data_IF_274289414262
#
_entry.id   IF_274289414262
#
_cell.length_a   1.000
_cell.length_b   1.000
_cell.length_c   1.000
_cell.angle_alpha   90.00
_cell.angle_beta   90.00
_cell.angle_gamma   90.00
#
_symmetry.space_group_name_H-M   'P 1'
#
loop_
_entity.id
_entity.type
_entity.pdbx_description
1 polymer ?
#
# COMPACT_ATOMS: atom_id res chain seq x y z
N UNK A 1 -6.41 -15.19 9.21
CA UNK A 1 -5.89 -15.01 7.94
C UNK A 1 -6.63 -16.03 7.21
N UNK A 2 -7.94 -16.31 6.52
CA UNK A 2 -7.94 -17.03 5.44
C UNK A 2 -8.09 -17.00 4.38
N UNK A 3 -6.86 -17.64 3.66
CA UNK A 3 -6.36 -17.90 2.69
C UNK A 3 -6.83 -18.43 1.65
N UNK A 4 -8.25 -18.23 1.52
CA UNK A 4 -9.55 -18.49 0.78
C UNK A 4 -10.27 -17.42 -0.14
N UNK A 5 -10.40 -16.56 0.72
CA UNK A 5 -10.93 -15.23 0.63
C UNK A 5 -9.57 -14.26 -0.38
N UNK A 6 -8.74 -14.54 -0.26
CA UNK A 6 -7.61 -13.85 -1.38
C UNK A 6 -8.07 -14.43 -2.34
N UNK A 7 -7.78 -15.64 -2.69
CA UNK A 7 -7.90 -16.40 -3.98
C UNK A 7 -8.88 -16.15 -4.80
N UNK A 8 -10.19 -15.71 -4.16
CA UNK A 8 -11.54 -15.27 -4.99
C UNK A 8 -11.44 -13.92 -5.36
N UNK A 9 -10.78 -13.06 -4.40
CA UNK A 9 -11.26 -11.21 -4.57
C UNK A 9 -9.51 -11.03 -5.84
N UNK A 10 -8.54 -12.04 -5.48
CA UNK A 10 -7.22 -11.72 -6.42
C UNK A 10 -8.08 -11.31 -7.81
N UNK A 11 -8.40 -12.13 -8.31
CA UNK A 11 -9.50 -12.01 -10.11
C UNK A 11 -10.28 -10.75 -10.65
N UNK A 12 -11.13 -10.72 -9.44
CA UNK A 12 -12.30 -9.62 -9.35
C UNK A 12 -11.32 -8.32 -9.26
N UNK A 13 -10.64 -7.77 -8.34
CA UNK A 13 -9.44 -7.05 -8.41
C UNK A 13 -8.87 -6.28 -9.13
N UNK A 14 -8.43 -7.81 -9.68
CA UNK A 14 -7.18 -7.67 -11.37
C UNK A 14 -8.28 -7.18 -12.73
N UNK A 15 -9.26 -7.99 -12.87
CA UNK A 15 -10.16 -7.27 -13.60
C UNK A 15 -10.41 -6.19 -13.74
N UNK A 16 -10.68 -5.66 -12.38
CA UNK A 16 -11.21 -4.01 -12.55
C UNK A 16 -10.06 -3.76 -12.71
N UNK A 17 -8.80 -3.82 -12.31
CA UNK A 17 -7.70 -2.35 -12.66
C UNK A 17 -7.43 -2.97 -14.49
N UNK A 18 -7.63 -3.90 -14.89
CA UNK A 18 -7.44 -4.12 -16.11
C UNK A 18 -8.61 -3.21 -17.39
N UNK A 19 -9.83 -3.33 -16.76
CA UNK A 19 -10.55 -2.28 -17.66
C UNK A 19 -10.48 -1.15 -17.21
N UNK A 20 -10.26 -0.44 -15.85
CA UNK A 20 -10.40 0.86 -15.98
C UNK A 20 -8.39 1.47 -16.13
N UNK A 21 -8.02 0.78 -16.25
CA UNK A 21 -6.14 0.83 -16.54
C UNK A 21 -6.00 1.73 -17.75
N UNK A 22 -6.63 1.76 -19.03
CA UNK A 22 -6.42 2.16 -20.01
C UNK A 22 -7.24 3.57 -19.95
N UNK A 23 -9.00 3.05 -20.29
CA UNK A 23 -9.98 4.38 -20.03
C UNK A 23 -9.52 5.38 -19.01
N UNK A 24 -8.70 5.26 -17.72
CA UNK A 24 -8.39 6.20 -16.98
C UNK A 24 -7.17 7.17 -17.35
N UNK A 25 -6.00 6.25 -18.29
CA UNK A 25 -4.99 6.94 -18.52
C UNK A 25 -5.15 8.31 -20.00
N UNK A 26 -6.53 7.40 -20.70
CA UNK A 26 -7.09 8.89 -22.02
C UNK A 26 -7.75 9.42 -20.77
N UNK A 27 -8.35 9.45 -19.86
CA UNK A 27 -8.75 10.54 -19.23
C UNK A 27 -7.83 11.26 -18.60
N UNK A 28 -6.55 10.80 -18.01
CA UNK A 28 -5.89 11.97 -17.30
C UNK A 28 -4.97 12.26 -18.60
N UNK A 29 -5.11 12.27 -19.79
CA UNK A 29 -4.31 13.00 -21.01
C UNK A 29 -5.14 14.15 -21.17
N UNK A 30 -6.52 14.44 -20.97
CA UNK A 30 -7.33 15.18 -21.05
C UNK A 30 -7.30 16.48 -19.94
N UNK A 31 -6.11 16.34 -18.87
CA UNK A 31 -5.65 16.81 -18.15
C UNK A 31 -5.00 17.85 -18.64
N UNK A 32 -5.04 19.21 -18.25
CA UNK A 32 -4.34 19.77 -18.41
C UNK A 32 -3.31 20.65 -17.16
N UNK A 33 -2.33 21.46 -16.66
CA UNK A 33 -1.96 21.94 -15.65
C UNK A 33 -3.01 22.19 -14.70
N UNK A 34 -4.13 23.16 -14.86
CA UNK A 34 -4.62 23.32 -13.99
C UNK A 34 -5.41 22.49 -12.98
N UNK A 35 -6.17 21.23 -13.89
CA UNK A 35 -6.51 19.99 -13.34
C UNK A 35 -5.51 19.14 -12.87
N UNK A 36 -4.05 19.02 -12.93
CA UNK A 36 -3.22 18.55 -12.18
C UNK A 36 -2.94 19.07 -10.97
N UNK A 37 -3.14 20.58 -11.25
CA UNK A 37 -3.03 21.11 -9.57
C UNK A 37 -3.71 20.89 -8.53
N UNK A 38 -5.39 20.93 -9.41
CA UNK A 38 -5.89 20.60 -8.48
C UNK A 38 -6.00 19.39 -7.83
N UNK A 39 -6.28 18.11 -8.91
CA UNK A 39 -5.22 16.80 -7.95
C UNK A 39 -4.34 16.90 -7.12
N UNK A 40 -3.45 17.75 -7.18
CA UNK A 40 -2.27 17.90 -6.02
C UNK A 40 -3.16 18.07 -4.97
N UNK A 41 -4.03 19.55 -5.06
CA UNK A 41 -4.61 19.99 -3.72
C UNK A 41 -5.78 18.77 -3.05
N UNK A 42 -6.46 18.44 -3.77
CA UNK A 42 -6.97 17.20 -3.46
C UNK A 42 -6.92 16.21 -2.70
N UNK A 43 -5.49 15.83 -2.99
CA UNK A 43 -4.46 14.34 -2.32
C UNK A 43 -4.20 15.28 -1.43
N UNK A 44 -3.60 16.26 -0.59
CA UNK A 44 -3.37 16.97 0.24
C UNK A 44 -4.84 17.22 1.19
N UNK A 45 -5.86 17.47 0.62
CA UNK A 45 -6.93 17.55 1.59
C UNK A 45 -7.24 16.31 2.02
N UNK A 46 -6.88 15.14 1.37
CA UNK A 46 -7.37 13.59 1.62
C UNK A 46 -6.71 13.14 2.86
N UNK A 47 -5.15 13.83 2.44
CA UNK A 47 -4.30 13.24 3.60
C UNK A 47 -4.97 14.68 4.84
N UNK A 48 -4.97 15.19 4.88
CA UNK A 48 -4.96 15.80 5.90
C UNK A 48 -6.71 15.71 6.77
N UNK A 49 -7.72 14.87 5.67
CA UNK A 49 -8.84 14.44 5.98
C UNK A 49 -8.41 12.95 7.03
N UNK A 50 -7.41 12.41 6.49
CA UNK A 50 -7.44 10.82 6.70
C UNK A 50 -5.99 10.59 7.86
N UNK A 51 -5.12 11.86 8.12
CA UNK A 51 -4.22 12.06 9.05
C UNK A 51 -4.59 11.95 10.47
N UNK A 52 -5.81 11.00 11.19
CA UNK A 52 -6.16 10.89 12.59
C UNK A 52 -6.58 12.12 13.47
N UNK A 53 -6.49 11.79 14.74
CA UNK A 53 -7.43 13.02 15.47
C UNK A 53 -6.82 14.69 15.27
N UNK A 54 -5.72 14.46 14.93
CA UNK A 54 -4.44 15.58 15.09
C UNK A 54 -4.59 16.05 13.64
N UNK A 55 -5.58 17.02 13.22
CA UNK A 55 -5.27 17.74 11.81
C UNK A 55 -4.07 18.88 11.84
N UNK A 56 -3.93 19.45 12.87
CA UNK A 56 -2.59 20.27 13.21
C UNK A 56 -1.39 19.52 13.17
N UNK A 57 -0.77 18.62 13.54
CA UNK A 57 0.10 17.26 13.69
C UNK A 57 0.58 17.44 11.93
N UNK A 58 -0.51 16.42 11.60
CA UNK A 58 -0.83 16.00 9.81
C UNK A 58 -0.40 17.22 9.04
N UNK A 59 -1.08 18.31 9.35
CA UNK A 59 -0.61 19.57 8.56
C UNK A 59 0.70 19.85 8.70
N UNK A 60 1.61 19.81 9.66
CA UNK A 60 2.92 20.22 10.17
C UNK A 60 3.99 19.18 9.20
N UNK A 61 3.18 17.98 9.66
CA UNK A 61 4.24 16.61 8.47
C UNK A 61 3.69 16.72 6.87
N UNK A 62 3.12 17.48 6.43
CA UNK A 62 2.80 17.63 5.07
C UNK A 62 3.82 19.04 4.77
N UNK A 63 3.75 19.82 5.53
CA UNK A 63 4.81 21.07 5.30
C UNK A 63 6.41 20.38 5.18
N UNK A 64 6.36 19.59 6.56
CA UNK A 64 7.88 19.15 6.55
C UNK A 64 8.27 18.41 5.40
N UNK A 65 7.39 17.08 5.27
CA UNK A 65 7.83 17.09 3.13
C UNK A 65 7.95 17.36 2.80
N UNK A 66 6.86 18.58 2.25
CA UNK A 66 7.64 20.06 1.32
C UNK A 66 8.76 20.46 1.69
N UNK A 67 9.14 20.93 2.60
CA UNK A 67 10.70 20.99 2.89
C UNK A 67 11.36 20.27 3.08
N UNK A 68 11.19 19.06 2.97
CA UNK A 68 12.32 18.12 2.65
C UNK A 68 12.45 17.66 1.21
N UNK A 69 11.13 17.92 0.81
CA UNK A 69 11.55 17.99 -1.02
C UNK A 69 12.58 18.68 -1.74
N UNK A 70 12.32 20.19 -1.15
CA UNK A 70 13.47 21.00 -1.35
C UNK A 70 14.55 20.98 -1.16
N UNK A 71 14.94 19.74 -0.85
CA UNK A 71 16.62 19.70 -0.68
C UNK A 71 17.12 19.59 -1.63
N UNK A 72 18.46 19.66 -1.92
CA UNK A 72 19.36 19.42 -3.46
C UNK A 72 19.12 20.50 -4.47
N UNK A 73 19.58 20.12 -5.64
CA UNK A 73 19.51 21.32 -6.72
C UNK A 73 18.04 21.33 -7.40
N UNK A 74 17.54 22.14 -7.45
CA UNK A 74 16.24 22.59 -8.23
C UNK A 74 16.26 22.49 -9.76
N UNK A 75 15.36 20.98 -10.03
CA UNK A 75 15.52 20.94 -11.42
C UNK A 75 15.23 22.20 -12.86
N UNK A 76 14.63 23.03 -12.17
CA UNK A 76 14.62 23.69 -13.62
C UNK A 76 15.84 24.65 -13.08
N UNK A 77 16.07 25.48 -12.31
CA UNK A 77 17.14 26.62 -11.96
C UNK A 77 18.21 25.98 -12.12
N UNK A 78 18.57 24.68 -11.56
CA UNK A 78 19.76 24.04 -11.30
C UNK A 78 20.63 24.83 -9.48
N UNK A 79 19.95 25.45 -9.27
CA UNK A 79 20.71 26.38 -8.01
C UNK A 79 20.38 25.51 -6.74
N UNK A 80 21.78 25.21 -5.87
CA UNK A 80 21.30 24.20 -4.91
C UNK A 80 20.64 25.02 -3.75
N UNK A 81 19.60 23.57 -2.92
CA UNK A 81 18.73 24.38 -2.29
C UNK A 81 18.66 23.46 -0.76
N UNK A 82 19.14 23.89 0.41
CA UNK A 82 18.75 23.41 1.52
C UNK A 82 20.38 22.30 1.53
N UNK A 83 21.46 22.72 1.42
CA UNK A 83 22.14 21.73 0.98
C UNK A 83 23.26 21.93 2.12
N UNK A 84 22.88 22.90 3.18
CA UNK A 84 24.02 22.70 4.84
C UNK A 84 24.97 22.61 4.91
N UNK A 85 25.77 23.62 3.54
CA UNK A 85 27.07 23.92 4.39
C UNK A 85 27.68 23.28 2.91
N UNK A 86 27.55 23.06 2.15
CA UNK A 86 28.50 22.55 0.79
C UNK A 86 28.46 20.69 1.25
N UNK A 87 27.52 20.56 1.73
CA UNK A 87 27.53 18.69 2.01
C UNK A 87 27.30 17.95 0.94
N UNK A 88 28.16 17.34 0.03
CA UNK A 88 28.19 16.79 -1.47
C UNK A 88 26.94 15.49 -1.50
N UNK A 89 26.27 14.92 -0.03
CA UNK A 89 25.37 14.08 -0.39
C UNK A 89 24.32 14.36 -0.44
N UNK A 90 23.85 16.28 0.55
CA UNK A 90 22.39 16.99 -0.29
C UNK A 90 22.50 17.43 -1.51
N UNK A 91 23.38 17.46 -1.91
CA UNK A 91 23.16 17.92 -3.60
C UNK A 91 21.65 16.63 -4.95
N UNK A 92 22.10 15.47 -4.91
CA UNK A 92 21.00 15.10 -5.01
C UNK A 92 19.89 14.74 -4.07
N UNK A 93 19.73 15.54 -3.23
CA UNK A 93 18.54 15.30 -2.53
C UNK A 93 17.99 14.52 -1.41
N UNK A 94 17.17 14.37 -0.82
CA UNK A 94 16.72 13.29 0.68
C UNK A 94 16.02 11.98 -0.30
N UNK A 95 16.53 11.11 -0.48
CA UNK A 95 15.98 9.92 -1.28
C UNK A 95 14.59 9.77 -0.68
N UNK A 96 13.58 10.08 -1.95
CA UNK A 96 12.03 9.62 -0.96
C UNK A 96 12.16 8.22 -0.64
N UNK A 97 12.81 7.19 -1.53
CA UNK A 97 12.91 5.64 -0.48
C UNK A 97 13.20 5.42 0.18
N UNK A 98 14.58 5.71 0.83
CA UNK A 98 15.05 5.87 2.02
C UNK A 98 14.59 6.53 3.23
N UNK A 99 13.66 7.78 2.60
CA UNK A 99 12.91 8.32 4.15
C UNK A 99 11.67 7.69 4.19
N UNK A 100 10.93 7.16 2.98
CA UNK A 100 10.31 6.19 3.57
C UNK A 100 10.20 4.82 4.29
N UNK A 101 11.61 3.76 3.73
CA UNK A 101 11.53 2.79 4.71
C UNK A 101 12.00 3.51 5.88
N UNK A 102 12.62 3.99 6.54
CA UNK A 102 12.96 4.97 7.98
C UNK A 102 11.82 5.26 8.56
N UNK A 103 10.83 5.70 7.88
CA UNK A 103 9.34 6.37 8.68
C UNK A 103 8.56 5.13 8.76
N UNK A 104 8.42 4.48 7.63
CA UNK A 104 7.59 3.20 7.55
C UNK A 104 8.12 2.41 8.65
N UNK A 105 8.97 1.56 8.07
CA UNK A 105 9.85 0.40 8.88
C UNK A 105 10.50 1.00 10.55
N UNK A 106 11.21 1.65 10.44
CA UNK A 106 11.80 1.99 11.65
C UNK A 106 10.45 3.03 12.92
N UNK A 107 9.60 3.56 11.94
CA UNK A 107 8.56 4.58 12.72
C UNK A 107 7.43 2.99 13.29
N UNK A 108 7.46 2.50 12.70
CA UNK A 108 6.30 1.43 13.00
C UNK A 108 6.64 0.42 14.26
N UNK A 109 8.32 0.18 14.06
CA UNK A 109 8.44 -0.53 15.38
C UNK A 109 8.94 0.13 16.73
N UNK A 110 9.51 1.33 16.24
CA UNK A 110 9.09 2.15 17.46
C UNK A 110 7.82 2.33 18.47
N UNK A 111 6.86 2.84 17.50
CA UNK A 111 5.60 2.74 18.04
C UNK A 111 4.82 1.78 18.58
N UNK A 112 5.36 0.22 17.57
CA UNK A 112 5.12 -0.81 18.55
C UNK A 112 5.44 -1.23 19.68
N UNK A 113 6.74 -0.59 19.93
CA UNK A 113 7.53 -1.20 21.18
C UNK A 113 7.16 -0.38 22.37
N UNK A 114 6.50 0.83 22.22
CA UNK A 114 6.05 2.03 22.75
C UNK A 114 4.30 1.33 23.06
N UNK A 115 4.17 1.08 22.13
CA UNK A 115 2.03 0.84 22.27
C UNK A 115 1.80 -0.32 23.20
N UNK A 116 3.12 -1.51 22.83
CA UNK A 116 2.58 -2.92 23.18
C UNK A 116 3.07 -3.33 24.53
N UNK A 117 1.55 -3.93 25.12
CA UNK A 117 1.71 -3.76 26.57
C UNK A 117 1.37 -5.25 26.82
N UNK A 118 1.08 -5.96 25.65
CA UNK A 118 1.02 -7.77 25.64
C UNK A 118 1.11 -8.19 24.76
N UNK A 119 1.89 -9.47 25.31
CA UNK A 119 2.20 -10.52 24.29
C UNK A 119 0.85 -11.15 23.53
N UNK A 120 0.50 -11.28 21.95
CA UNK A 120 -0.39 -11.13 21.13
C UNK A 120 -0.76 -12.84 21.46
N UNK A 121 -2.10 -13.29 21.94
CA UNK A 121 -2.81 -14.64 22.37
C UNK A 121 -2.40 -14.92 20.99
N UNK A 122 -1.43 -15.82 20.93
CA UNK A 122 -1.56 -16.68 19.43
C UNK A 122 -2.64 -18.22 19.65
N UNK A 123 -3.86 -18.08 19.10
CA UNK A 123 -4.29 -19.54 19.48
C UNK A 123 -3.10 -20.95 18.64
N UNK A 124 -3.44 -21.94 19.53
CA UNK A 124 -2.52 -23.73 19.02
C UNK A 124 -3.50 -24.18 18.09
N UNK A 125 -4.32 -23.88 17.61
CA UNK A 125 -5.10 -24.09 16.37
C UNK A 125 -3.67 -24.57 15.36
N UNK A 126 -3.68 -25.82 15.05
CA UNK A 126 -3.12 -26.61 13.91
C UNK A 126 -4.10 -26.50 12.51
N UNK A 127 -3.33 -25.52 11.98
CA UNK A 127 -4.52 -25.48 10.24
C UNK A 127 -3.81 -26.37 9.70
N UNK A 128 -4.91 -27.31 9.22
CA UNK A 128 -4.93 -28.75 8.19
C UNK A 128 -5.40 -28.35 6.87
N UNK A 129 -4.81 -28.78 5.86
CA UNK A 129 -4.98 -28.79 4.78
C UNK A 129 -6.86 -28.89 4.06
N UNK A 130 -7.18 -29.33 5.02
CA UNK A 130 -8.88 -29.87 4.97
C UNK A 130 -9.01 -29.06 5.50
N UNK A 131 -8.79 -27.64 6.33
CA UNK A 131 -9.49 -26.89 6.78
C UNK A 131 -9.08 -25.56 5.94
N UNK A 132 -8.60 -25.50 5.13
CA UNK A 132 -8.25 -24.71 3.68
C UNK A 132 -9.22 -24.88 2.55
N UNK A 133 -9.50 -26.32 2.35
CA UNK A 133 -10.38 -26.41 1.50
C UNK A 133 -12.14 -26.05 1.77
N UNK A 134 -12.16 -26.37 3.23
CA UNK A 134 -13.63 -26.16 3.65
C UNK A 134 -13.44 -24.78 3.70
N UNK A 135 -12.35 -23.72 3.99
CA UNK A 135 -13.09 -22.46 3.62
C UNK A 135 -13.18 -22.12 2.65
N UNK A 136 -12.46 -22.78 1.22
CA UNK A 136 -12.65 -22.32 0.27
C UNK A 136 -14.18 -23.15 -0.38
N UNK A 137 -14.45 -23.62 0.16
CA UNK A 137 -16.02 -24.10 0.17
C UNK A 137 -16.88 -22.91 0.71
N UNK A 138 -16.50 -22.27 1.53
CA UNK A 138 -17.58 -22.05 2.57
C UNK A 138 -17.97 -20.25 2.12
N UNK A 139 -16.31 -19.51 1.52
CA UNK A 139 -16.52 -18.83 1.14
C UNK A 139 -17.26 -18.23 -0.23
N UNK A 140 -17.88 -19.57 -0.61
CA UNK A 140 -18.75 -19.29 -1.98
C UNK A 140 -19.97 -18.85 -1.65
N UNK A 141 -20.19 -18.81 -0.76
CA UNK A 141 -21.53 -18.44 0.50
C UNK A 141 -21.90 -16.64 0.42
N UNK A 142 -20.42 -16.26 0.50
CA UNK A 142 -20.12 -14.65 0.58
C UNK A 142 -20.06 -13.95 -0.72
N UNK A 143 -19.86 -14.83 -1.71
CA UNK A 143 -19.85 -14.14 -3.10
C UNK A 143 -20.20 -12.61 -3.25
N UNK A 144 -21.33 -12.53 -2.77
CA UNK A 144 -21.85 -10.61 -2.44
C UNK A 144 -21.24 -10.28 -1.76
N UNK A 145 -20.47 -10.50 -0.65
CA UNK A 145 -19.84 -9.52 0.57
C UNK A 145 -18.62 -9.47 0.39
N UNK A 146 -18.57 -10.61 -0.74
CA UNK A 146 -16.92 -10.14 -1.93
C UNK A 146 -16.98 -9.58 -2.65
N UNK A 147 -17.68 -9.53 -3.54
CA UNK A 147 -18.00 -8.69 -5.05
C UNK A 147 -18.53 -7.23 -3.88
N UNK A 148 -18.86 -7.07 -3.27
CA UNK A 148 -19.40 -5.50 -2.90
C UNK A 148 -17.96 -4.83 -1.78
N UNK A 149 -17.07 -5.46 -1.52
CA UNK A 149 -15.96 -5.17 -0.67
C UNK A 149 -15.22 -5.14 -1.69
N UNK A 150 -14.47 -6.11 -2.78
CA UNK A 150 -13.55 -5.59 -4.32
C UNK A 150 -14.46 -4.14 -4.90
N UNK A 151 -15.49 -4.22 -5.33
CA UNK A 151 -15.71 -2.73 -5.87
C UNK A 151 -15.67 -1.59 -4.86
N UNK A 152 -15.90 -1.57 -4.05
CA UNK A 152 -16.29 -0.34 -2.89
C UNK A 152 -14.61 -0.39 -2.57
N UNK A 153 -13.78 -1.62 -2.36
CA UNK A 153 -12.40 -1.09 -1.88
C UNK A 153 -11.48 -1.01 -2.85
N UNK A 154 -11.25 -1.17 -4.32
CA UNK A 154 -11.13 -0.39 -5.83
C UNK A 154 -11.09 0.81 -5.77
N UNK A 155 -12.54 1.02 -5.82
CA UNK A 155 -12.89 2.56 -6.01
C UNK A 155 -12.76 3.63 -4.96
N UNK A 156 -12.22 3.13 -3.53
CA UNK A 156 -12.00 3.82 -2.54
C UNK A 156 -10.31 4.05 -2.61
N UNK A 157 -9.96 2.75 -2.82
CA UNK A 157 -8.19 2.84 -3.41
C UNK A 157 -7.53 3.84 -4.58
N UNK A 158 -8.61 3.86 -5.30
CA UNK A 158 -8.53 4.89 -6.25
C UNK A 158 -8.09 6.51 -6.18
N UNK A 159 -8.82 6.77 -4.63
CA UNK A 159 -8.56 7.91 -4.48
C UNK A 159 -6.96 8.08 -3.90
N UNK A 160 -6.74 9.56 -3.79
CA UNK A 160 -5.39 9.52 -3.73
C UNK A 160 -5.33 9.77 -2.02
N UNK A 161 -4.22 9.03 -1.11
CA UNK A 161 -3.98 8.94 0.05
C UNK A 161 -4.98 7.61 0.77
N UNK A 162 -6.50 7.49 0.09
CA UNK A 162 -7.10 6.83 0.95
C UNK A 162 -6.43 5.77 1.97
N UNK A 163 -5.95 4.56 0.68
CA UNK A 163 -5.06 3.66 0.75
C UNK A 163 -6.51 2.49 1.14
N UNK A 164 -6.18 1.52 2.38
CA UNK A 164 -6.99 0.40 2.50
C UNK A 164 -7.75 0.08 3.82
N UNK A 165 -7.00 1.11 4.34
CA UNK A 165 -7.60 1.33 5.98
C UNK A 165 -9.22 2.12 5.64
N UNK A 166 -9.23 2.87 5.37
CA UNK A 166 -10.17 3.55 4.97
C UNK A 166 -11.69 2.56 3.99
N UNK A 167 -10.92 2.02 3.15
CA UNK A 167 -11.56 1.01 2.52
C UNK A 167 -12.07 -0.18 3.48
N UNK A 168 -11.49 -0.32 4.16
CA UNK A 168 -11.58 -1.72 4.79
C UNK A 168 -12.80 -1.56 5.88
N UNK A 169 -12.61 0.04 6.42
CA UNK A 169 -13.33 0.00 7.95
C UNK A 169 -15.14 0.39 6.95
N UNK A 170 -15.08 0.93 5.94
CA UNK A 170 -16.48 2.05 5.23
C UNK A 170 -16.79 0.44 4.19
N UNK A 171 -15.95 -0.79 3.96
CA UNK A 171 -16.71 -2.81 3.78
C UNK A 171 -17.14 -2.76 5.06
N UNK A 172 -16.70 -3.45 6.26
CA UNK A 172 -17.08 -3.17 7.63
C UNK A 172 -18.67 -2.52 7.78
N UNK A 173 -18.37 -1.59 7.55
CA UNK A 173 -19.94 -0.73 8.10
C UNK A 173 -20.40 -1.24 6.98
N UNK A 174 -20.45 -1.08 5.98
CA UNK A 174 -21.40 -1.52 4.56
C UNK A 174 -22.49 -2.76 4.76
N UNK A 175 -21.44 -3.90 4.99
CA UNK A 175 -21.37 -5.18 5.54
C UNK A 175 -22.31 -6.01 6.10
N UNK A 176 -22.19 -4.75 7.31
CA UNK A 176 -22.77 -4.46 8.83
C UNK A 176 -24.29 -3.98 8.58
N UNK A 177 -24.63 -2.85 7.77
CA UNK A 177 -25.86 -2.50 7.85
C UNK A 177 -26.40 -3.09 6.50
N UNK A 178 -26.14 -3.69 5.63
CA UNK A 178 -26.58 -4.68 4.14
C UNK A 178 -26.83 -6.68 4.90
N UNK A 179 -26.52 -6.42 6.18
CA UNK A 179 -26.41 -8.28 7.08
C UNK A 179 -27.80 -8.29 7.38
N UNK A 180 -28.32 -9.77 7.21
CA UNK A 180 -29.19 -9.86 8.07
C UNK A 180 -29.60 -10.30 9.29
N UNK A 181 -27.90 -10.63 9.56
CA UNK A 181 -27.36 -10.30 11.27
C UNK A 181 -26.94 -9.08 11.85
N UNK A 182 -27.04 -8.14 11.84
CA UNK A 182 -25.86 -6.93 12.05
C UNK A 182 -25.78 -7.46 13.28
N UNK A 183 -26.23 -7.45 14.49
CA UNK A 183 -25.68 -7.92 16.21
C UNK A 183 -24.74 -9.01 16.17
N UNK A 184 -24.46 -9.88 15.25
CA UNK A 184 -23.63 -10.85 15.10
C UNK A 184 -21.92 -10.26 14.69
N UNK A 185 -21.98 -8.98 14.10
CA UNK A 185 -20.43 -8.65 14.06
C UNK A 185 -19.74 -8.24 14.74
N UNK A 186 -18.93 -8.39 15.13
CA UNK A 186 -17.52 -8.41 16.53
C UNK A 186 -17.89 -9.69 17.33
N UNK A 187 -18.71 -10.91 17.03
CA UNK A 187 -19.39 -11.75 17.85
C UNK A 187 -19.05 -13.13 17.03
N UNK A 188 -18.10 -13.00 15.98
CA UNK A 188 -17.67 -14.58 14.94
C UNK A 188 -18.70 -14.31 13.75
N UNK A 189 -19.31 -13.28 13.61
CA UNK A 189 -19.81 -13.41 11.91
C UNK A 189 -18.65 -13.15 11.16
N UNK A 190 -18.40 -13.94 10.20
CA UNK A 190 -17.62 -14.33 9.14
C UNK A 190 -17.41 -12.88 7.94
N UNK A 191 -18.86 -12.41 7.76
CA UNK A 191 -18.76 -11.49 7.23
C UNK A 191 -18.18 -9.72 7.33
N UNK A 192 -18.23 -10.04 9.04
CA UNK A 192 -17.36 -8.74 8.97
C UNK A 192 -15.85 -8.85 9.16
N UNK A 193 -15.22 -10.42 8.64
CA UNK A 193 -13.99 -10.23 8.30
C UNK A 193 -13.60 -10.15 6.75
N UNK A 194 -14.43 -11.22 5.89
CA UNK A 194 -14.62 -10.98 4.60
C UNK A 194 -14.64 -9.64 4.09
N UNK A 195 -15.68 -8.97 4.12
CA UNK A 195 -15.89 -7.51 3.94
C UNK A 195 -14.64 -6.65 3.95
N UNK A 196 -14.29 -5.79 4.96
CA UNK A 196 -13.27 -5.36 5.08
C UNK A 196 -11.48 -5.64 4.57
N UNK A 197 -11.49 -7.58 4.63
CA UNK A 197 -10.26 -8.03 3.61
C UNK A 197 -10.11 -8.19 2.64
N UNK A 198 -11.12 -8.25 2.04
CA UNK A 198 -11.54 -7.97 0.84
C UNK A 198 -11.22 -6.76 0.35
N UNK A 199 -11.95 -5.55 0.83
CA UNK A 199 -12.30 -4.44 0.05
C UNK A 199 -10.38 -3.91 0.96
N UNK A 200 -9.72 -3.86 1.39
CA UNK A 200 -8.54 -3.96 1.85
C UNK A 200 -7.44 -4.69 0.69
N UNK A 201 -7.42 -5.51 -0.05
CA UNK A 201 -7.18 -6.10 -1.05
C UNK A 201 -7.18 -5.24 -2.49
N UNK A 202 -8.77 -5.16 -2.78
CA UNK A 202 -8.99 -4.30 -3.78
C UNK A 202 -8.51 -2.86 -3.77
N UNK A 203 -8.84 -2.03 -2.58
CA UNK A 203 -7.83 -0.62 -2.55
C UNK A 203 -6.39 -1.09 -2.90
N UNK A 204 -5.72 -2.20 -2.57
CA UNK A 204 -3.93 -2.11 -2.74
C UNK A 204 -4.28 -2.25 -4.45
N UNK A 205 -4.75 -2.54 -4.78
CA UNK A 205 -4.83 -3.00 -6.32
C UNK A 205 -5.26 -1.60 -6.86
N UNK A 206 -6.75 -0.98 -6.40
CA UNK A 206 -7.16 0.13 -6.60
C UNK A 206 -6.02 1.29 -6.85
N UNK A 207 -5.09 1.42 -5.51
CA UNK A 207 -4.33 2.61 -5.51
C UNK A 207 -2.83 2.48 -6.56
N UNK A 208 -3.13 1.09 -7.20
CA UNK A 208 -1.83 1.29 -8.30
C UNK A 208 -2.36 2.36 -9.46
N UNK A 209 -3.63 2.32 -9.79
CA UNK A 209 -3.86 3.22 -10.88
C UNK A 209 -3.80 5.00 -11.00
N UNK A 210 -3.75 5.49 -10.22
CA UNK A 210 -3.56 6.68 -9.69
C UNK A 210 -1.94 6.99 -9.86
N UNK A 211 -1.49 6.12 -9.38
CA UNK A 211 0.12 6.04 -9.50
C UNK A 211 0.63 5.92 -11.06
N UNK A 212 -0.16 4.89 -11.48
CA UNK A 212 0.47 4.81 -12.68
C UNK A 212 -0.13 5.61 -14.22
N UNK A 213 -1.44 6.43 -13.56
CA UNK A 213 -2.06 7.27 -14.78
C UNK A 213 -1.70 8.59 -14.39
N UNK A 214 -1.57 9.07 -13.21
CA UNK A 214 -1.47 10.34 -12.80
C UNK A 214 0.00 10.44 -11.89
N UNK A 215 0.53 9.66 -11.96
CA UNK A 215 1.70 10.07 -10.98
C UNK A 215 1.74 10.27 -9.28
N UNK A 216 0.50 10.07 -9.22
CA UNK A 216 -0.39 10.26 -7.48
C UNK A 216 -0.56 8.77 -6.87
N UNK A 217 0.45 8.71 -5.66
CA UNK A 217 0.42 7.86 -4.89
C UNK A 217 -1.18 7.55 -4.49
N UNK A 218 -1.54 6.34 -4.36
CA UNK A 218 -3.13 6.13 -3.54
C UNK A 218 -2.63 5.42 -1.92
N UNK A 219 -1.55 5.00 -1.99
CA UNK A 219 -1.11 4.18 -1.03
C UNK A 219 0.27 4.89 -0.46
N UNK A 220 1.13 4.52 0.87
CA UNK A 220 2.46 4.41 1.35
C UNK A 220 3.00 3.13 0.39
N UNK A 221 2.69 2.30 0.00
CA UNK A 221 2.83 1.25 -0.80
C UNK A 221 3.42 1.26 -2.30
N UNK A 222 1.95 2.35 -2.70
CA UNK A 222 2.20 2.80 -4.29
C UNK A 222 2.94 4.05 -4.33
N UNK A 223 3.31 4.72 -3.07
CA UNK A 223 4.63 5.91 -3.33
C UNK A 223 5.91 5.32 -3.03
N UNK A 224 6.21 4.28 -2.53
CA UNK A 224 7.53 3.85 -2.64
C UNK A 224 7.79 2.77 -4.07
N UNK A 225 6.79 2.20 -4.76
CA UNK A 225 6.72 1.55 -6.13
C UNK A 225 6.71 2.53 -7.00
N UNK A 226 6.41 4.05 -6.69
CA UNK A 226 7.05 5.32 -7.51
C UNK A 226 7.88 6.01 -7.19
N UNK A 227 8.84 5.95 -6.06
CA UNK A 227 9.93 6.17 -5.97
C UNK A 227 10.78 5.04 -6.90
N UNK A 228 10.57 3.53 -6.74
CA UNK A 228 11.47 2.63 -7.38
C UNK A 228 11.55 3.34 -8.70
N UNK A 229 9.88 3.34 -9.63
CA UNK A 229 9.92 3.59 -11.28
C UNK A 229 10.79 4.97 -11.69
N UNK A 230 10.84 5.49 -10.65
CA UNK A 230 11.59 7.32 -11.01
C UNK A 230 12.85 6.22 -10.98
N UNK A 231 13.13 6.02 -9.80
CA UNK A 231 14.80 5.50 -9.88
C UNK A 231 15.38 5.02 -11.35
N UNK A 232 14.52 3.72 -11.82
CA UNK A 232 14.41 3.19 -13.07
C UNK A 232 14.47 3.80 -14.42
N UNK A 233 14.24 4.92 -14.00
CA UNK A 233 13.92 5.81 -15.65
C UNK A 233 12.52 5.69 -15.72
N UNK A 234 11.37 5.09 -15.32
CA UNK A 234 10.18 4.85 -15.89
C UNK A 234 9.40 6.09 -15.50
N UNK A 235 8.86 7.25 -15.65
CA UNK A 235 7.96 8.46 -15.43
C UNK A 235 6.41 8.00 -15.77
N UNK A 236 5.86 7.48 -14.34
CA UNK A 236 4.42 7.38 -13.99
C UNK A 236 3.80 8.66 -14.41
N UNK A 237 2.66 8.68 -15.12
CA UNK A 237 1.64 9.25 -15.92
C UNK A 237 0.94 8.99 -17.19
N UNK A 238 0.12 9.71 -17.87
CA UNK A 238 -0.49 8.81 -18.90
C UNK A 238 -0.08 8.78 -19.96
N UNK A 239 1.71 9.42 -20.06
CA UNK A 239 2.46 8.94 -21.26
C UNK A 239 3.16 7.70 -21.05
N UNK A 240 3.39 6.94 -20.09
CA UNK A 240 3.57 5.76 -19.66
C UNK A 240 3.23 4.63 -20.43
N UNK A 241 1.55 4.87 -20.42
CA UNK A 241 1.03 3.88 -21.40
C UNK A 241 1.16 3.87 -22.67
N UNK A 242 1.87 5.29 -23.09
CA UNK A 242 2.04 5.24 -24.83
C UNK A 242 3.65 5.05 -25.32
N UNK A 243 4.34 5.14 -23.95
CA UNK A 243 5.56 5.24 -24.46
C UNK A 243 6.18 4.15 -24.18
N UNK A 244 5.55 3.72 -23.26
CA UNK A 244 6.38 2.01 -22.69
C UNK A 244 5.07 1.10 -22.26
N UNK A 245 4.45 0.72 -23.47
CA UNK A 245 3.09 -0.17 -23.41
C UNK A 245 3.40 -1.76 -22.94
N UNK A 246 4.95 -2.04 -23.12
CA UNK A 246 5.23 -3.57 -23.03
C UNK A 246 5.28 -3.40 -21.20
N UNK A 247 5.79 -2.39 -20.87
CA UNK A 247 6.11 -1.95 -19.60
C UNK A 247 4.54 -2.27 -18.61
N UNK A 248 3.64 -1.50 -18.97
CA UNK A 248 2.67 -1.39 -18.50
C UNK A 248 1.47 -2.83 -18.48
N UNK A 249 1.64 -3.43 -19.81
CA UNK A 249 0.74 -4.62 -19.76
C UNK A 249 1.78 -5.82 -19.17
N UNK A 250 3.20 -5.93 -19.38
CA UNK A 250 4.11 -6.89 -18.34
C UNK A 250 3.89 -6.41 -16.98
N UNK A 251 4.09 -5.35 -15.93
CA UNK A 251 3.21 -4.99 -14.91
C UNK A 251 1.44 -5.76 -14.33
N UNK A 252 0.97 -5.71 -15.54
CA UNK A 252 -0.27 -5.88 -15.23
C UNK A 252 -0.49 -7.21 -15.10
N UNK A 253 0.43 -7.94 -16.20
CA UNK A 253 -0.01 -9.32 -16.52
C UNK A 253 1.12 -9.92 -15.14
N UNK A 254 2.08 -9.32 -14.55
CA UNK A 254 2.71 -9.95 -13.64
C UNK A 254 1.51 -10.03 -12.27
N UNK A 255 0.66 -8.91 -11.91
CA UNK A 255 -0.25 -9.04 -11.25
C UNK A 255 -0.67 -10.34 -11.11
N UNK A 256 -1.53 -10.42 -11.55
CA UNK A 256 -1.89 -11.92 -12.15
C UNK A 256 -1.07 -13.15 -11.76
N UNK A 257 -0.07 -13.23 -12.25
CA UNK A 257 1.13 -14.53 -11.71
C UNK A 257 1.65 -14.57 -9.99
N UNK A 258 2.00 -13.32 -10.19
CA UNK A 258 1.88 -12.56 -8.79
C UNK A 258 1.13 -12.85 -7.80
N UNK A 259 0.04 -12.72 -7.61
CA UNK A 259 -1.50 -13.12 -7.06
C UNK A 259 -1.38 -14.71 -6.49
N UNK A 260 -1.28 -15.60 -7.95
CA UNK A 260 -1.87 -16.60 -7.70
C UNK A 260 -0.46 -17.30 -6.59
N UNK A 261 1.08 -16.67 -6.91
CA UNK A 261 2.07 -17.09 -6.75
C UNK A 261 2.10 -16.61 -5.11
N UNK A 262 1.17 -15.70 -4.29
CA UNK A 262 0.88 -14.81 -3.24
C UNK A 262 0.16 -15.78 -2.48
N UNK A 263 -0.81 -16.46 -2.87
CA UNK A 263 -1.76 -17.50 -2.55
C UNK A 263 -1.21 -18.67 -1.91
N UNK A 264 -0.87 -19.29 -2.95
CA UNK A 264 0.49 -20.54 -2.68
C UNK A 264 1.52 -20.72 -1.75
N UNK A 265 2.27 -19.28 -1.80
CA UNK A 265 2.98 -19.01 -0.89
C UNK A 265 2.78 -18.64 0.98
N UNK A 266 1.63 -18.23 0.80
CA UNK A 266 0.89 -17.61 1.98
C UNK A 266 0.34 -18.87 2.68
N UNK A 267 -0.26 -19.98 1.86
CA UNK A 267 -1.07 -21.26 2.42
C UNK A 267 0.47 -22.05 3.12
N UNK A 268 1.41 -22.24 2.16
CA UNK A 268 2.80 -22.93 2.41
C UNK A 268 3.38 -21.92 3.57
N UNK A 269 3.52 -20.80 4.03
CA UNK A 269 4.16 -20.49 4.80
C UNK A 269 3.24 -19.91 6.31
N UNK A 270 2.12 -20.75 6.22
CA UNK A 270 1.49 -20.22 7.54
C UNK A 270 1.92 -20.99 8.69
N UNK A 271 2.65 -22.31 8.88
CA UNK A 271 3.09 -22.26 9.68
C UNK A 271 4.45 -21.90 10.06
N UNK A 272 5.19 -21.03 9.53
CA UNK A 272 6.41 -20.28 9.43
C UNK A 272 5.58 -18.85 10.08
N UNK A 273 4.63 -18.34 9.55
CA UNK A 273 3.82 -16.82 10.52
C UNK A 273 3.73 -17.47 11.53
N UNK A 274 2.93 -18.36 12.49
CA UNK A 274 2.03 -18.89 13.73
C UNK A 274 3.13 -19.35 13.97
N UNK A 275 4.65 -19.43 14.10
CA UNK A 275 5.99 -19.55 14.42
C UNK A 275 6.41 -18.40 14.73
N UNK A 276 6.32 -17.47 13.86
CA UNK A 276 7.36 -16.25 13.98
C UNK A 276 6.72 -15.08 15.32
N UNK A 277 4.99 -15.47 15.22
CA UNK A 277 4.37 -14.79 15.95
C UNK A 277 4.27 -15.01 17.32
N UNK A 278 4.89 -16.51 18.12
CA UNK A 278 5.05 -17.30 18.87
C UNK A 278 6.16 -16.60 19.73
N UNK A 279 7.00 -15.74 18.91
CA UNK A 279 8.46 -15.34 19.45
C UNK A 279 7.93 -14.01 20.23
N UNK A 280 8.86 -13.74 21.70
CA UNK A 280 8.79 -13.14 22.29
C UNK A 280 9.26 -11.57 21.48
N UNK A 281 8.25 -10.49 21.73
CA UNK A 281 7.88 -9.20 20.79
C UNK A 281 9.39 -8.63 20.52
N UNK A 282 10.19 -8.69 21.88
CA UNK A 282 11.51 -8.20 21.83
C UNK A 282 12.53 -8.47 21.03
N UNK A 283 12.95 -9.44 20.85
CA UNK A 283 13.38 -10.96 20.11
C UNK A 283 12.99 -10.58 18.45
N UNK A 284 11.36 -10.22 18.20
CA UNK A 284 10.95 -9.93 17.21
C UNK A 284 11.62 -8.34 16.41
N UNK A 285 11.39 -7.55 17.45
CA UNK A 285 11.99 -6.10 16.98
C UNK A 285 13.43 -5.99 16.70
N UNK A 286 14.10 -7.21 17.44
CA UNK A 286 15.49 -7.02 17.52
C UNK A 286 15.91 -7.65 16.23
N UNK A 287 15.18 -8.64 15.57
CA UNK A 287 15.40 -8.65 13.99
C UNK A 287 14.90 -8.09 13.06
N UNK A 288 14.25 -7.71 13.35
CA UNK A 288 13.41 -6.60 12.15
C UNK A 288 14.46 -5.08 12.54
N UNK A 289 14.93 -4.92 13.35
CA UNK A 289 15.63 -3.37 13.21
C UNK A 289 16.98 -3.93 12.59
N UNK A 290 17.70 -5.33 12.80
CA UNK A 290 19.05 -5.74 12.39
C UNK A 290 18.65 -5.97 10.71
N UNK A 291 17.52 -6.64 10.56
CA UNK A 291 17.24 -6.61 9.17
C UNK A 291 17.33 -5.39 7.87
N UNK A 292 16.80 -4.65 8.91
CA UNK A 292 16.55 -2.71 8.08
C UNK A 292 17.65 -2.50 8.03
N UNK A 293 18.93 -2.80 9.17
CA UNK A 293 20.14 -2.39 9.69
C UNK A 293 21.16 -2.66 8.67
N UNK A 294 20.95 -4.16 7.66
CA UNK A 294 21.69 -5.06 7.08
C UNK A 294 21.09 -4.37 5.40
N UNK A 295 20.35 -3.84 5.03
CA UNK A 295 19.80 -3.62 4.12
C UNK A 295 20.15 -2.55 3.60
N UNK A 296 20.85 -1.08 4.93
CA UNK A 296 20.84 -0.09 4.52
C UNK A 296 22.77 -0.27 4.40
N UNK A 297 23.27 -1.37 4.85
CA UNK A 297 24.77 -1.41 5.09
C UNK A 297 25.00 -2.12 3.60
N UNK A 298 24.11 -3.22 3.37
CA UNK A 298 24.55 -3.95 1.80
C UNK A 298 24.24 -2.95 0.50
N UNK A 299 23.78 -1.64 0.57
CA UNK A 299 23.73 -0.66 -0.59
C UNK A 299 25.00 -0.42 -0.45
N UNK A 300 25.47 -1.12 -1.88
CA UNK A 300 27.06 -0.84 -2.20
C UNK A 300 27.23 1.49 -2.33
N UNK A 301 27.76 1.59 -1.32
CA UNK A 301 28.28 2.77 -1.98
C UNK A 301 28.76 3.17 -2.92
N UNK A 302 27.94 3.72 -3.70
CA UNK A 302 28.19 4.01 -5.27
C UNK A 302 29.82 4.51 -5.48
N UNK A 303 30.28 4.39 -5.42
CA UNK A 303 31.93 4.90 -5.80
C UNK A 303 31.47 6.25 -6.42
N UNK A 304 31.57 7.63 -5.78
CA UNK A 304 31.49 9.02 -6.54
C UNK A 304 32.83 8.84 -7.55
N UNK A 305 31.92 8.33 -8.46
CA UNK A 305 32.78 8.31 -9.84
C UNK A 305 32.62 9.92 -10.41
N UNK A 306 33.76 10.63 -9.84
CA UNK A 306 33.80 11.77 -10.36
C UNK A 306 34.12 12.30 -12.45
#
# INVERSE_FOLDING_TARGET
LEPSSAASDVYKRQILFTLFAVPLADVALAFGPAEEFALVLLAFTTFVGLGGDDILKTIIMICLGLVLSTVGLDLISGQPRLIFGDLPGFYSGVSFLVLAIGVYGIGEVLYTIETSKSNPTVSNAKITFKDVISGLKTMRRYTKTMSLGSFLGFFVGMLPAAGATPASLMAYGLAKQTSKKPETFGKGNIEGVVAPETANNAASTGSLLPMLTLGIPGSPTTALLLGGMVMWGLMPGPMLFIDQPDFVWGLISSLYTANVAAVLINIALIPLFVWALRMPFSVLCAIVLVLLSLIHISEPTRPLII
#
